data_IF_377984852259
#
_entry.id   IF_377984852259
#
_cell.length_a   1.000
_cell.length_b   1.000
_cell.length_c   1.000
_cell.angle_alpha   90.00
_cell.angle_beta   90.00
_cell.angle_gamma   90.00
#
_symmetry.space_group_name_H-M   'P 1'
#
loop_
_entity.id
_entity.type
_entity.pdbx_description
1 polymer ?
#
# COMPACT_ATOMS: atom_id res chain seq x y z
N UNK A 1 -1.93 -30.29 -4.55
CA UNK A 1 -1.54 -29.04 -4.88
C UNK A 1 -1.29 -28.49 -6.76
N UNK A 2 -0.62 -29.38 -7.32
CA UNK A 2 -0.77 -29.48 -8.42
C UNK A 2 -1.61 -29.77 -9.45
N UNK A 3 -2.71 -30.11 -9.11
CA UNK A 3 -3.96 -30.46 -10.05
C UNK A 3 -4.80 -28.45 -9.86
N UNK A 4 -4.73 -28.17 -8.82
CA UNK A 4 -5.29 -26.68 -8.58
C UNK A 4 -4.60 -25.48 -9.03
N UNK A 5 -2.91 -25.73 -9.06
CA UNK A 5 -1.99 -24.71 -9.91
C UNK A 5 -2.19 -24.91 -11.75
N UNK A 6 -2.55 -26.07 -11.63
CA UNK A 6 -2.78 -25.92 -13.44
C UNK A 6 -4.32 -25.72 -13.60
N UNK A 7 -5.62 -26.06 -12.85
CA UNK A 7 -6.69 -26.35 -13.18
C UNK A 7 -7.31 -24.78 -12.71
N UNK A 8 -6.66 -23.90 -11.80
CA UNK A 8 -6.74 -22.87 -11.45
C UNK A 8 -6.10 -21.44 -11.84
N UNK A 9 -4.51 -21.44 -12.47
CA UNK A 9 -3.84 -20.75 -12.73
C UNK A 9 -3.48 -20.68 -13.90
N UNK A 10 -3.21 -21.71 -14.77
CA UNK A 10 -2.91 -22.19 -16.11
C UNK A 10 -3.54 -21.94 -16.47
N UNK A 11 -4.82 -22.66 -16.55
CA UNK A 11 -5.83 -22.75 -17.74
C UNK A 11 -6.67 -21.34 -17.71
N UNK A 12 -6.82 -20.72 -16.17
CA UNK A 12 -7.41 -19.36 -16.47
C UNK A 12 -6.87 -18.14 -17.25
N UNK A 13 -5.19 -18.33 -17.26
CA UNK A 13 -4.71 -17.85 -18.19
C UNK A 13 -4.08 -16.33 -16.75
N UNK A 14 -3.90 -17.20 -15.63
CA UNK A 14 -3.55 -15.75 -14.73
C UNK A 14 -1.82 -16.14 -14.07
N UNK A 15 -1.23 -17.36 -15.49
CA UNK A 15 0.27 -17.31 -14.59
C UNK A 15 1.21 -16.10 -14.67
N UNK A 16 0.82 -15.36 -15.76
CA UNK A 16 1.74 -14.21 -15.62
C UNK A 16 1.40 -13.44 -14.36
N UNK A 17 0.36 -13.08 -13.86
CA UNK A 17 0.02 -12.38 -12.66
C UNK A 17 0.84 -12.83 -11.20
N UNK A 18 0.65 -14.26 -11.27
CA UNK A 18 1.22 -15.04 -10.08
C UNK A 18 3.06 -15.14 -10.19
N UNK A 19 3.38 -14.88 -11.92
CA UNK A 19 4.58 -14.81 -11.69
C UNK A 19 5.27 -13.78 -11.61
N UNK A 20 4.63 -12.71 -11.29
CA UNK A 20 4.81 -10.97 -11.40
C UNK A 20 4.64 -11.06 -9.57
N UNK A 21 3.64 -11.75 -8.90
CA UNK A 21 3.82 -11.82 -8.05
C UNK A 21 4.82 -12.03 -6.69
N UNK A 22 5.12 -13.42 -7.65
CA UNK A 22 5.92 -14.27 -6.73
C UNK A 22 7.71 -13.85 -7.24
N UNK A 23 7.63 -12.63 -7.96
CA UNK A 23 8.91 -11.90 -8.62
C UNK A 23 9.00 -10.56 -7.57
N UNK A 24 8.10 -10.06 -7.48
CA UNK A 24 7.68 -8.57 -6.74
C UNK A 24 8.23 -9.33 -5.41
N UNK A 25 7.56 -10.01 -4.73
CA UNK A 25 8.03 -10.71 -3.63
C UNK A 25 9.48 -10.53 -3.47
N UNK A 26 9.97 -11.75 -3.92
CA UNK A 26 11.11 -12.28 -3.64
C UNK A 26 12.29 -11.24 -3.57
N UNK A 27 11.94 -10.33 -5.09
CA UNK A 27 12.75 -9.37 -5.15
C UNK A 27 12.86 -8.38 -3.93
N UNK A 28 11.49 -7.77 -3.05
CA UNK A 28 11.10 -7.12 -2.27
C UNK A 28 12.34 -7.29 -0.93
N UNK A 29 12.12 -8.84 -0.91
CA UNK A 29 12.63 -9.36 0.14
C UNK A 29 14.29 -9.76 -0.01
N UNK A 30 15.00 -9.98 -1.23
CA UNK A 30 16.34 -10.02 -1.32
C UNK A 30 16.97 -8.37 -1.23
N UNK A 31 15.68 -7.45 -1.79
CA UNK A 31 16.92 -6.16 -1.28
C UNK A 31 16.70 -5.39 0.20
N UNK A 32 15.83 -5.80 0.91
CA UNK A 32 15.77 -5.55 2.08
C UNK A 32 16.81 -5.99 2.90
N UNK A 33 17.09 -7.59 2.51
CA UNK A 33 17.88 -8.64 3.37
C UNK A 33 18.88 -7.78 2.88
N UNK A 34 19.44 -7.18 1.81
CA UNK A 34 20.81 -6.60 1.73
C UNK A 34 20.75 -5.07 1.84
N UNK A 35 20.00 -4.58 1.94
CA UNK A 35 19.82 -3.10 3.00
C UNK A 35 20.06 -3.28 4.53
N UNK A 36 19.59 -4.26 4.95
CA UNK A 36 20.13 -4.58 6.71
C UNK A 36 21.09 -5.09 6.39
N UNK A 37 21.75 -6.36 5.55
CA UNK A 37 23.33 -6.69 5.62
C UNK A 37 24.19 -5.71 5.66
N UNK A 38 24.10 -4.49 4.76
CA UNK A 38 24.88 -3.40 4.73
C UNK A 38 24.99 -2.42 5.60
N UNK A 39 23.84 -1.97 6.27
CA UNK A 39 23.48 -1.20 7.23
C UNK A 39 24.01 -2.32 8.31
N UNK A 40 24.01 -3.23 8.92
CA UNK A 40 24.49 -3.85 9.75
C UNK A 40 26.48 -4.49 10.11
N UNK A 41 26.81 -4.08 8.54
CA UNK A 41 28.11 -4.36 8.31
C UNK A 41 28.69 -3.14 8.70
N UNK A 42 28.06 -2.08 7.98
CA UNK A 42 28.25 -0.35 8.43
C UNK A 42 28.74 -0.38 9.98
N UNK A 43 27.56 -1.21 10.61
CA UNK A 43 27.96 -0.78 12.16
C UNK A 43 29.23 -1.50 12.97
N UNK A 44 29.26 -2.47 12.38
CA UNK A 44 30.15 -3.24 12.66
C UNK A 44 31.77 -3.23 12.14
N UNK A 45 31.76 -2.09 11.35
CA UNK A 45 33.09 -1.35 10.93
C UNK A 45 33.85 -2.66 9.83
N UNK A 46 32.98 -3.20 9.77
CA UNK A 46 34.16 -4.57 8.50
C UNK A 46 33.69 -3.99 6.98
N UNK A 47 35.20 -3.91 6.43
CA UNK A 47 35.27 -3.72 5.02
C UNK A 47 34.34 -4.33 3.65
N UNK A 48 33.98 -3.75 3.14
CA UNK A 48 33.32 -4.71 2.16
C UNK A 48 34.36 -5.21 0.79
N UNK A 49 33.65 -6.57 0.55
CA UNK A 49 34.87 -7.90 -0.26
C UNK A 49 34.11 -7.83 -1.38
N UNK A 50 35.06 -7.87 -2.68
CA UNK A 50 34.78 -7.78 -3.94
C UNK A 50 33.38 -8.13 -4.25
N UNK A 51 33.19 -9.52 -3.80
CA UNK A 51 31.34 -10.11 -4.00
C UNK A 51 30.65 -9.61 -3.33
N UNK A 52 30.51 -8.69 -2.72
CA UNK A 52 29.67 -8.18 -1.35
C UNK A 52 28.68 -6.87 -2.05
N UNK A 53 27.35 -6.83 -2.01
CA UNK A 53 26.76 -5.45 -2.75
C UNK A 53 26.98 -4.49 -1.99
N UNK A 54 27.15 -3.10 -2.92
CA UNK A 54 27.49 -1.76 -2.46
C UNK A 54 26.68 -0.91 -2.96
N UNK A 55 26.58 0.03 -2.55
CA UNK A 55 26.20 1.47 -3.31
C UNK A 55 26.71 1.59 -4.72
N UNK A 56 25.80 1.96 -5.69
CA UNK A 56 26.33 2.36 -7.29
C UNK A 56 26.73 4.01 -6.91
N UNK A 57 28.14 4.03 -7.25
CA UNK A 57 27.99 5.46 -6.87
C UNK A 57 29.04 5.75 -8.93
N UNK A 58 28.30 6.43 -9.50
CA UNK A 58 29.15 7.14 -10.90
C UNK A 58 29.68 8.47 -10.35
N UNK A 59 30.68 8.64 -10.42
CA UNK A 59 31.48 9.99 -10.51
C UNK A 59 31.03 10.70 -8.66
N UNK A 60 29.97 11.41 -8.63
CA UNK A 60 29.27 12.44 -7.20
C UNK A 60 28.01 11.76 -7.16
N UNK A 61 27.64 10.65 -8.15
CA UNK A 61 25.96 11.09 -8.12
C UNK A 61 25.71 9.44 -7.59
N UNK A 62 25.13 9.36 -6.62
CA UNK A 62 24.25 8.34 -6.11
C UNK A 62 23.17 7.49 -7.15
N UNK A 63 23.19 6.40 -7.64
CA UNK A 63 22.32 5.88 -8.35
C UNK A 63 21.15 5.04 -7.31
N UNK A 64 20.28 5.38 -6.77
CA UNK A 64 19.02 4.74 -6.18
C UNK A 64 18.68 3.70 -6.90
N UNK A 65 18.41 2.16 -6.62
CA UNK A 65 18.15 1.26 -7.17
C UNK A 65 16.69 1.30 -7.98
N UNK A 66 15.89 2.19 -7.24
CA UNK A 66 14.66 3.00 -7.96
C UNK A 66 14.42 3.04 -9.07
N UNK A 67 16.07 3.90 -9.90
CA UNK A 67 16.04 4.32 -11.31
C UNK A 67 15.77 3.21 -12.01
N UNK A 68 16.98 2.00 -11.40
CA UNK A 68 17.00 0.60 -12.48
C UNK A 68 15.48 0.16 -12.26
N UNK A 69 15.09 0.26 -11.60
CA UNK A 69 13.11 -0.49 -11.41
C UNK A 69 12.15 0.27 -12.58
N UNK A 70 12.56 1.82 -12.49
CA UNK A 70 11.58 2.73 -13.26
C UNK A 70 12.11 1.95 -15.21
N UNK A 71 13.42 1.34 -14.99
CA UNK A 71 13.47 1.52 -16.25
C UNK A 71 13.28 -0.56 -16.88
N UNK A 72 13.54 -1.15 -15.58
CA UNK A 72 12.33 -2.42 -16.00
C UNK A 72 11.39 -2.80 -16.15
N UNK A 73 10.38 -1.55 -15.42
CA UNK A 73 8.75 -1.62 -15.33
C UNK A 73 8.63 -0.97 -17.06
N UNK A 74 9.21 0.22 -17.19
CA UNK A 74 9.08 0.65 -18.66
C UNK A 74 9.09 -0.43 -19.77
N UNK A 75 10.40 -0.93 -19.83
CA UNK A 75 10.53 -1.85 -20.76
C UNK A 75 10.16 -3.24 -20.73
N UNK A 76 9.38 -3.59 -19.40
CA UNK A 76 8.44 -4.58 -19.44
C UNK A 76 7.06 -4.61 -20.11
N UNK A 77 6.49 -3.29 -19.26
CA UNK A 77 5.34 -2.62 -19.40
C UNK A 77 4.75 -2.61 -21.24
N UNK A 78 5.94 -2.07 -21.88
CA UNK A 78 6.67 -1.56 -23.46
C UNK A 78 6.34 -3.58 -24.07
N UNK A 79 6.97 -4.42 -23.41
CA UNK A 79 6.83 -5.67 -23.75
C UNK A 79 5.34 -6.21 -23.70
N UNK A 80 4.95 -6.05 -22.47
CA UNK A 80 3.35 -6.61 -22.53
C UNK A 80 2.40 -6.32 -23.07
N UNK A 81 2.35 -4.74 -23.24
CA UNK A 81 1.47 -4.22 -24.87
C UNK A 81 1.72 -4.33 -26.17
N UNK A 82 3.46 -4.53 -26.40
CA UNK A 82 3.78 -5.27 -27.46
C UNK A 82 3.24 -7.00 -27.94
N UNK A 83 3.33 -7.69 -26.89
CA UNK A 83 3.01 -8.81 -26.40
C UNK A 83 1.22 -8.83 -26.64
N UNK A 84 0.08 -8.33 -26.60
CA UNK A 84 -0.82 -8.46 -26.17
C UNK A 84 -1.79 -8.41 -27.23
N UNK A 85 -1.07 -8.46 -28.76
CA UNK A 85 -1.83 -8.73 -29.85
C UNK A 85 -1.73 -10.50 -30.42
N UNK A 86 0.00 -11.20 -30.37
CA UNK A 86 0.30 -12.01 -30.76
C UNK A 86 1.13 -12.92 -29.92
N UNK A 87 0.97 -12.29 -28.31
CA UNK A 87 2.12 -13.25 -27.62
C UNK A 87 1.95 -14.37 -26.95
N UNK A 88 2.46 -15.36 -26.84
CA UNK A 88 2.18 -17.34 -25.64
C UNK A 88 2.48 -16.50 -24.71
N UNK A 89 1.83 -17.52 -24.02
CA UNK A 89 1.54 -17.47 -22.47
C UNK A 89 2.59 -17.10 -21.65
N UNK A 90 4.04 -18.22 -21.93
CA UNK A 90 5.71 -17.91 -21.76
C UNK A 90 6.44 -16.66 -21.80
N UNK A 91 6.04 -15.72 -22.96
CA UNK A 91 6.16 -14.65 -22.64
C UNK A 91 6.01 -13.58 -22.23
N UNK A 92 4.47 -13.60 -22.06
CA UNK A 92 3.83 -12.97 -20.91
C UNK A 92 4.30 -12.70 -19.58
N UNK A 93 4.83 -14.02 -18.96
CA UNK A 93 5.24 -14.80 -17.62
C UNK A 93 6.05 -14.06 -17.53
N UNK A 94 7.38 -13.74 -18.32
CA UNK A 94 8.79 -13.83 -18.68
C UNK A 94 8.80 -12.17 -18.31
N UNK A 95 7.82 -11.57 -19.47
CA UNK A 95 7.54 -9.72 -19.24
C UNK A 95 6.93 -9.13 -17.64
N UNK A 96 5.95 -10.37 -17.09
CA UNK A 96 5.28 -10.13 -16.07
C UNK A 96 6.44 -10.04 -14.88
N UNK A 97 6.86 -11.23 -15.43
CA UNK A 97 8.35 -11.03 -13.48
C UNK A 97 9.24 -10.10 -14.21
N UNK A 98 9.47 -9.70 -14.91
CA UNK A 98 10.48 -8.23 -15.10
C UNK A 98 9.43 -7.16 -14.68
N UNK A 99 8.39 -7.38 -15.06
CA UNK A 99 7.77 -6.21 -14.06
C UNK A 99 7.49 -6.31 -13.20
N UNK A 100 7.56 -7.23 -12.03
CA UNK A 100 7.73 -7.39 -11.13
C UNK A 100 8.63 -7.26 -10.04
N UNK A 101 9.37 -7.52 -10.54
CA UNK A 101 10.89 -7.19 -10.30
C UNK A 101 11.23 -5.42 -10.17
N UNK A 102 10.58 -5.40 -11.37
CA UNK A 102 10.70 -3.74 -11.77
C UNK A 102 10.22 -2.74 -10.64
N UNK A 103 8.92 -3.29 -10.16
CA UNK A 103 7.81 -2.40 -9.22
C UNK A 103 8.57 -3.01 -7.88
N UNK A 104 9.09 -4.01 -7.44
CA UNK A 104 9.73 -3.93 -6.10
C UNK A 104 10.66 -3.15 -5.88
N UNK A 105 11.71 -2.88 -6.81
CA UNK A 105 12.94 -1.90 -6.94
C UNK A 105 12.54 -0.67 -6.59
N UNK A 106 10.69 -0.14 -7.27
CA UNK A 106 10.47 1.05 -7.24
C UNK A 106 10.05 1.38 -5.81
N UNK A 107 8.82 0.37 -5.52
CA UNK A 107 7.95 0.44 -4.12
C UNK A 107 9.15 0.10 -2.71
N UNK A 108 10.34 -0.49 -3.23
CA UNK A 108 11.20 -0.06 -1.84
C UNK A 108 11.83 0.82 -1.34
N UNK A 109 11.90 1.64 -2.31
CA UNK A 109 12.17 3.12 -2.30
C UNK A 109 11.24 4.23 -1.59
N UNK A 110 9.88 3.90 -1.83
CA UNK A 110 8.81 4.78 -1.65
C UNK A 110 8.82 5.73 -1.17
N UNK A 111 9.22 5.76 0.03
CA UNK A 111 9.43 6.95 0.95
C UNK A 111 10.39 8.16 0.62
N UNK A 112 11.40 7.64 -0.17
CA UNK A 112 12.06 8.51 -1.41
C UNK A 112 11.47 9.47 -2.56
N UNK A 113 10.38 8.48 -3.05
CA UNK A 113 9.78 8.94 -4.28
C UNK A 113 9.06 10.15 -3.55
N UNK A 114 7.72 9.83 -2.85
CA UNK A 114 6.90 10.78 -2.14
C UNK A 114 7.61 11.87 -0.93
N UNK A 115 9.32 12.23 -0.86
CA UNK A 115 9.51 13.53 0.04
C UNK A 115 8.45 12.92 1.16
N UNK A 116 8.83 12.88 1.43
CA UNK A 116 8.12 12.33 3.22
C UNK A 116 8.52 13.32 4.33
N UNK A 117 9.29 14.54 3.82
CA UNK A 117 9.92 15.62 4.56
C UNK A 117 8.92 15.79 6.12
N UNK A 118 7.32 15.45 5.51
CA UNK A 118 6.37 15.81 6.51
C UNK A 118 6.12 15.30 7.57
N UNK A 119 6.52 15.35 8.69
CA UNK A 119 5.87 14.80 10.28
C UNK A 119 4.91 13.64 10.36
N UNK A 120 4.18 13.22 9.21
CA UNK A 120 3.78 12.67 9.42
C UNK A 120 4.04 10.92 8.91
N UNK A 121 5.14 10.34 8.92
CA UNK A 121 6.07 9.07 8.51
C UNK A 121 7.64 9.28 8.85
N UNK A 122 7.82 9.44 9.97
CA UNK A 122 9.48 9.57 10.12
C UNK A 122 10.10 8.30 11.00
N UNK A 123 9.72 7.00 9.69
CA UNK A 123 9.94 5.55 10.15
C UNK A 123 10.30 5.95 8.35
N UNK A 124 11.66 5.87 7.67
CA UNK A 124 11.72 5.72 6.21
C UNK A 124 11.76 4.13 5.88
N UNK A 125 11.78 3.29 6.94
CA UNK A 125 11.47 1.60 6.75
C UNK A 125 9.86 0.94 6.78
N UNK A 126 9.17 1.98 7.66
CA UNK A 126 7.89 1.66 7.50
C UNK A 126 7.06 1.90 6.31
N UNK A 127 6.74 2.62 5.69
CA UNK A 127 6.36 3.48 5.01
C UNK A 127 6.05 2.01 3.52
N UNK A 128 7.59 1.66 3.08
CA UNK A 128 7.59 1.03 2.17
C UNK A 128 7.23 -0.35 2.35
N UNK A 129 6.92 -0.52 3.74
CA UNK A 129 6.59 -2.22 3.38
C UNK A 129 4.88 -2.25 3.80
N UNK A 130 4.67 -0.99 4.13
CA UNK A 130 3.01 -0.82 3.59
C UNK A 130 2.45 -0.79 2.72
N UNK A 131 3.37 -0.29 1.60
CA UNK A 131 3.17 0.10 0.32
C UNK A 131 3.24 -1.52 -0.43
N UNK A 132 4.28 -1.84 0.01
CA UNK A 132 4.77 -3.47 -0.70
C UNK A 132 3.48 -4.85 0.31
N UNK A 133 2.73 -4.74 1.15
CA UNK A 133 1.60 -5.31 2.03
C UNK A 133 0.50 -4.85 0.61
N UNK A 134 -0.08 -3.89 0.93
CA UNK A 134 -1.49 -2.91 -0.33
C UNK A 134 -1.04 -4.00 -1.62
N UNK A 135 0.25 -3.56 -2.05
CA UNK A 135 0.27 -4.05 -3.54
C UNK A 135 -0.07 -5.42 -3.62
N UNK A 136 0.89 -6.50 -2.40
CA UNK A 136 0.40 -7.87 -2.32
C UNK A 136 -1.14 -8.41 -2.63
N UNK A 137 -1.80 -7.41 -1.10
CA UNK A 137 -3.17 -7.67 -0.90
C UNK A 137 -3.50 -7.45 -2.46
N UNK A 138 -3.66 -6.30 -3.13
CA UNK A 138 -4.38 -6.38 -4.44
C UNK A 138 -3.84 -7.23 -5.32
N UNK A 139 -2.51 -8.05 -5.90
CA UNK A 139 -2.26 -8.31 -6.91
C UNK A 139 -2.67 -9.76 -6.33
N UNK A 140 -2.72 -10.44 -5.39
CA UNK A 140 -3.54 -11.49 -4.90
C UNK A 140 -5.39 -11.59 -4.72
N UNK A 141 -5.90 -10.48 -4.75
CA UNK A 141 -7.22 -10.48 -4.90
C UNK A 141 -7.77 -10.79 -6.35
N UNK A 142 -6.75 -9.60 -7.74
CA UNK A 142 -6.57 -10.26 -8.86
C UNK A 142 -6.10 -11.33 -9.53
N UNK A 143 -5.39 -11.88 -8.49
CA UNK A 143 -5.46 -13.95 -8.92
C UNK A 143 -6.31 -14.11 -8.70
N UNK A 144 -6.78 -14.18 -7.14
CA UNK A 144 -8.40 -14.70 -6.90
C UNK A 144 -9.11 -14.70 -7.96
N UNK A 145 -9.09 -13.82 -9.11
CA UNK A 145 -10.28 -13.06 -9.73
C UNK A 145 -11.07 -11.95 -9.60
N UNK A 146 -11.04 -11.62 -8.08
CA UNK A 146 -11.75 -10.20 -7.35
C UNK A 146 -10.91 -9.55 -8.15
N UNK A 147 -11.82 -8.86 -9.32
CA UNK A 147 -11.14 -7.32 -9.93
C UNK A 147 -12.36 -6.38 -9.47
N UNK A 148 -11.84 -5.29 -9.15
CA UNK A 148 -12.51 -3.78 -8.61
C UNK A 148 -13.77 -3.50 -9.40
N UNK A 149 -13.76 -4.04 -11.20
CA UNK A 149 -15.09 -4.00 -11.59
C UNK A 149 -16.03 -5.15 -11.76
N UNK A 150 -16.10 -6.70 -11.16
CA UNK A 150 -16.08 -7.72 -11.50
C UNK A 150 -17.89 -7.28 -10.71
N UNK A 151 -17.80 -6.25 -9.68
CA UNK A 151 -19.44 -6.20 -9.28
C UNK A 151 -20.19 -4.86 -9.88
N UNK A 152 -19.31 -4.45 -11.27
CA UNK A 152 -20.32 -3.78 -12.07
C UNK A 152 -20.54 -4.28 -13.39
N UNK A 153 -19.47 -5.28 -13.85
CA UNK A 153 -19.51 -5.96 -15.11
C UNK A 153 -19.61 -6.92 -14.72
N UNK A 154 -21.24 -7.78 -14.36
CA UNK A 154 -21.66 -9.20 -14.19
C UNK A 154 -20.99 -9.37 -15.91
N UNK A 155 -20.01 -10.71 -15.88
CA UNK A 155 -19.27 -10.84 -16.49
C UNK A 155 -20.37 -12.03 -17.11
N UNK A 156 -20.53 -12.05 -18.33
CA UNK A 156 -21.81 -12.88 -19.73
C UNK A 156 -21.11 -14.09 -19.42
N UNK A 157 -21.88 -14.93 -18.63
CA UNK A 157 -22.26 -16.76 -18.34
C UNK A 157 -23.32 -16.83 -18.63
N UNK A 158 -23.94 -17.21 -19.32
CA UNK A 158 -25.36 -17.20 -19.57
C UNK A 158 -26.19 -16.30 -20.84
N UNK A 159 -26.69 -17.40 -22.03
CA UNK A 159 -27.57 -16.53 -22.89
C UNK A 159 -29.00 -15.93 -22.41
N UNK A 160 -28.92 -14.91 -21.32
CA UNK A 160 -30.28 -14.85 -20.79
C UNK A 160 -30.66 -13.67 -21.05
N UNK A 161 -31.71 -13.40 -21.63
CA UNK A 161 -32.66 -12.38 -22.20
C UNK A 161 -32.98 -11.17 -21.11
N UNK A 162 -32.70 -11.57 -20.20
CA UNK A 162 -33.26 -10.74 -18.84
C UNK A 162 -33.11 -9.57 -18.26
N UNK A 163 -31.98 -8.89 -18.87
CA UNK A 163 -31.47 -7.64 -18.43
C UNK A 163 -30.86 -7.02 -20.10
N UNK A 164 -31.92 -5.73 -20.52
CA UNK A 164 -31.56 -4.87 -21.35
C UNK A 164 -29.88 -4.23 -21.96
N UNK A 165 -29.36 -4.28 -22.32
CA UNK A 165 -28.04 -3.83 -22.90
C UNK A 165 -27.57 -2.66 -22.30
N UNK A 166 -28.81 -1.41 -22.02
CA UNK A 166 -28.41 -0.60 -22.12
C UNK A 166 -28.88 0.00 -20.20
N UNK A 167 -30.04 -1.24 -19.92
CA UNK A 167 -29.83 -1.32 -18.25
C UNK A 167 -28.60 -1.94 -17.54
N UNK A 168 -28.03 -2.47 -18.63
CA UNK A 168 -26.04 -2.93 -18.37
C UNK A 168 -25.39 -2.02 -18.15
N UNK A 169 -25.37 -1.39 -19.25
CA UNK A 169 -24.45 -0.06 -19.15
C UNK A 169 -24.81 1.09 -18.23
N UNK A 170 -26.04 1.45 -17.75
CA UNK A 170 -26.62 2.55 -17.08
C UNK A 170 -26.13 1.76 -15.77
N UNK A 171 -26.15 0.84 -15.31
CA UNK A 171 -25.47 0.16 -14.23
C UNK A 171 -24.24 0.30 -13.87
N UNK A 172 -23.18 0.31 -15.21
CA UNK A 172 -21.46 -0.34 -14.82
C UNK A 172 -21.63 1.39 -14.59
N UNK A 173 -21.77 2.06 -15.45
CA UNK A 173 -21.82 3.46 -15.25
C UNK A 173 -21.75 4.12 -14.02
N UNK A 174 -23.27 4.31 -13.51
CA UNK A 174 -23.39 4.30 -12.13
C UNK A 174 -23.00 3.96 -11.21
N UNK A 175 -22.62 2.74 -11.28
CA UNK A 175 -21.70 1.81 -10.31
C UNK A 175 -20.15 2.56 -10.26
N UNK A 176 -19.70 2.86 -11.37
CA UNK A 176 -18.60 3.84 -11.36
C UNK A 176 -18.69 5.19 -10.98
N UNK A 177 -19.44 6.05 -11.15
CA UNK A 177 -19.57 7.32 -10.71
C UNK A 177 -20.48 7.40 -9.49
N UNK A 178 -20.45 6.16 -8.78
CA UNK A 178 -20.95 6.25 -7.01
C UNK A 178 -19.62 5.54 -6.43
N UNK A 179 -18.78 4.75 -7.15
CA UNK A 179 -18.02 4.22 -6.10
C UNK A 179 -16.68 5.02 -6.10
N UNK A 180 -16.37 5.49 -7.78
CA UNK A 180 -14.72 6.10 -7.26
C UNK A 180 -14.69 7.28 -6.99
N UNK A 181 -16.10 8.39 -6.64
CA UNK A 181 -15.94 9.14 -6.01
C UNK A 181 -15.70 8.84 -4.51
N UNK A 182 -16.35 7.95 -3.85
CA UNK A 182 -16.75 7.08 -2.93
C UNK A 182 -14.99 6.88 -1.92
N UNK A 183 -15.14 6.19 -3.19
CA UNK A 183 -13.01 5.83 -2.59
C UNK A 183 -12.03 6.98 -2.66
N UNK A 184 -12.14 8.32 -3.12
CA UNK A 184 -11.57 9.07 -3.39
C UNK A 184 -11.85 10.02 -1.88
N UNK A 185 -13.12 9.69 -1.05
CA UNK A 185 -13.75 10.67 0.10
C UNK A 185 -13.27 9.54 0.63
N UNK A 186 -12.83 8.41 0.93
CA UNK A 186 -11.98 7.55 1.67
C UNK A 186 -10.60 7.63 1.79
N UNK A 187 -10.22 7.48 0.67
CA UNK A 187 -8.63 7.84 0.81
C UNK A 187 -8.51 9.81 1.41
N UNK A 188 -8.90 10.47 1.14
CA UNK A 188 -8.83 11.96 1.63
C UNK A 188 -8.96 12.13 2.85
N UNK A 189 -10.08 10.72 3.69
CA UNK A 189 -10.22 10.74 5.09
C UNK A 189 -9.16 9.95 5.77
N UNK A 190 -8.05 9.44 5.14
CA UNK A 190 -6.99 9.31 5.74
C UNK A 190 -7.14 7.62 5.58
N UNK A 191 -7.98 6.63 5.24
CA UNK A 191 -8.00 5.37 5.64
C UNK A 191 -8.06 4.66 3.86
N UNK A 192 -6.73 4.67 3.71
CA UNK A 192 -6.41 3.60 3.06
C UNK A 192 -6.25 2.38 2.72
N UNK A 193 -5.87 1.80 3.73
CA UNK A 193 -6.49 0.39 3.78
C UNK A 193 -8.33 -0.04 3.67
N UNK A 194 -9.04 1.00 3.93
CA UNK A 194 -10.63 0.63 3.86
C UNK A 194 -10.99 0.88 2.39
N UNK A 195 -11.04 2.07 2.00
CA UNK A 195 -10.77 2.69 0.36
C UNK A 195 -10.02 1.53 -0.36
N UNK A 196 -8.93 0.90 -0.08
CA UNK A 196 -8.64 -0.57 -0.92
C UNK A 196 -9.09 -1.56 -1.10
N UNK A 197 -9.89 -1.65 -0.01
CA UNK A 197 -10.70 -3.28 0.24
C UNK A 197 -12.13 -3.00 0.08
N UNK A 198 -12.32 -1.48 0.12
CA UNK A 198 -13.72 -1.09 -0.23
C UNK A 198 -14.29 -0.93 -1.55
N UNK A 199 -12.87 -0.90 -2.97
CA UNK A 199 -12.86 -1.09 -4.03
C UNK A 199 -13.39 -2.36 -4.75
N UNK A 200 -12.90 -3.34 -3.56
CA UNK A 200 -13.94 -4.84 -3.72
C UNK A 200 -15.05 -5.07 -3.13
N UNK A 201 -15.27 -4.15 -1.72
CA UNK A 201 -16.45 -4.33 -0.91
C UNK A 201 -17.15 -3.39 -1.16
N UNK A 202 -17.93 -2.47 -1.48
CA UNK A 202 -18.63 -1.23 -1.99
C UNK A 202 -18.81 -1.05 -0.50
N UNK A 203 -19.54 -1.80 0.09
CA UNK A 203 -19.80 -1.94 1.60
C UNK A 203 -19.23 -1.14 2.37
N UNK A 204 -18.01 -1.24 2.06
CA UNK A 204 -16.56 -1.08 3.10
C UNK A 204 -16.49 0.73 2.92
N UNK A 205 -16.60 0.99 1.09
CA UNK A 205 -16.56 2.33 1.12
C UNK A 205 -17.60 2.94 1.56
N UNK A 206 -18.85 3.19 1.89
CA UNK A 206 -19.62 3.29 2.33
C UNK A 206 -19.99 3.67 3.96
N UNK A 207 -18.96 2.77 4.66
CA UNK A 207 -19.15 2.92 5.86
C UNK A 207 -17.55 3.56 6.24
N UNK A 208 -16.80 3.57 5.44
CA UNK A 208 -15.27 4.64 5.19
C UNK A 208 -15.68 5.36 5.45
N UNK A 209 -16.68 6.52 3.97
CA UNK A 209 -17.23 7.42 3.80
C UNK A 209 -18.16 8.31 4.83
N UNK A 210 -19.16 7.04 5.80
CA UNK A 210 -19.89 7.56 6.69
C UNK A 210 -19.05 7.60 8.23
N UNK A 211 -18.09 6.46 8.13
CA UNK A 211 -17.35 7.09 9.77
C UNK A 211 -16.20 8.39 9.42
N UNK A 212 -16.09 9.30 10.85
CA UNK A 212 -15.17 9.87 11.29
C UNK A 212 -13.86 9.76 10.57
N UNK A 213 -13.13 10.76 9.90
CA UNK A 213 -11.67 10.75 9.15
C UNK A 213 -10.70 10.41 10.05
N UNK A 214 -9.58 9.76 9.90
CA UNK A 214 -8.47 10.33 10.73
C UNK A 214 -7.74 11.61 11.20
N UNK A 215 -7.64 11.50 12.50
CA UNK A 215 -7.38 13.26 12.69
C UNK A 215 -6.16 13.93 12.31
N UNK A 216 -5.10 13.07 11.60
CA UNK A 216 -3.98 13.50 10.55
C UNK A 216 -4.09 13.60 9.33
N UNK A 217 -5.48 13.54 8.70
CA UNK A 217 -6.07 13.55 7.43
C UNK A 217 -6.25 14.63 7.16
N UNK A 218 -6.02 15.07 5.27
CA UNK A 218 -6.52 16.30 4.73
C UNK A 218 -7.96 16.41 5.01
N UNK A 219 -8.66 15.84 5.23
CA UNK A 219 -10.26 16.07 5.53
C UNK A 219 -10.76 16.61 6.47
N UNK A 220 -9.36 16.01 7.90
CA UNK A 220 -9.52 16.39 9.06
C UNK A 220 -9.14 18.30 8.95
N UNK A 221 -8.14 17.98 8.70
CA UNK A 221 -7.69 19.67 7.98
C UNK A 221 -8.38 20.96 7.69
N UNK A 222 -9.33 19.86 6.83
CA UNK A 222 -10.35 21.25 6.13
C UNK A 222 -11.36 21.61 6.71
N UNK A 223 -12.03 20.05 7.54
CA UNK A 223 -13.36 20.45 7.95
C UNK A 223 -13.21 20.02 9.34
N UNK A 224 -12.19 19.99 10.42
CA UNK A 224 -12.53 19.61 11.74
C UNK A 224 -11.80 20.68 12.13
N UNK A 225 -10.53 21.57 11.67
CA UNK A 225 -10.53 22.77 12.70
C UNK A 225 -11.27 23.90 12.57
N UNK A 226 -12.02 24.35 12.07
CA UNK A 226 -13.44 25.08 12.60
C UNK A 226 -14.32 24.71 13.42
N UNK A 227 -13.80 23.19 14.20
CA UNK A 227 -15.17 22.31 14.78
C UNK A 227 -14.50 21.04 15.90
N UNK A 228 -13.90 21.92 16.87
CA UNK A 228 -12.72 21.28 18.08
C UNK A 228 -13.59 20.37 18.78
N UNK A 229 -14.69 20.13 19.20
CA UNK A 229 -15.27 18.98 19.31
C UNK A 229 -15.28 17.87 18.33
N UNK A 230 -15.40 18.03 17.08
CA UNK A 230 -15.75 17.08 16.38
C UNK A 230 -13.69 16.55 16.07
N UNK A 231 -13.12 17.25 16.26
CA UNK A 231 -11.52 17.07 16.41
C UNK A 231 -11.45 16.04 17.88
N UNK A 232 -11.52 16.31 18.79
CA UNK A 232 -11.53 16.04 20.16
C UNK A 232 -12.43 14.65 20.62
N UNK A 233 -13.42 14.13 19.77
CA UNK A 233 -13.77 13.14 19.24
C UNK A 233 -13.19 12.06 18.31
N UNK A 234 -12.72 12.70 17.18
CA UNK A 234 -11.69 12.10 16.27
C UNK A 234 -10.23 11.48 17.29
N UNK A 235 -9.86 12.44 17.80
CA UNK A 235 -8.51 12.07 18.73
C UNK A 235 -9.25 10.93 19.62
N UNK A 236 -9.91 11.01 20.60
CA UNK A 236 -9.92 10.32 21.94
C UNK A 236 -10.68 8.96 21.07
N UNK A 237 -11.32 8.85 19.73
CA UNK A 237 -11.45 7.49 19.20
C UNK A 237 -10.29 6.70 18.62
N UNK A 238 -9.31 7.54 17.96
CA UNK A 238 -8.20 6.65 17.06
C UNK A 238 -7.25 6.55 18.59
N UNK A 239 -7.12 7.02 19.71
CA UNK A 239 -6.67 6.72 21.12
C UNK A 239 -7.45 5.48 21.23
N UNK A 240 -8.43 5.02 21.83
CA UNK A 240 -8.85 3.98 22.01
C UNK A 240 -8.48 3.00 21.11
N UNK A 241 -8.63 3.27 20.05
CA UNK A 241 -8.29 1.73 19.16
C UNK A 241 -6.90 1.57 18.39
N UNK A 242 -6.13 2.64 19.06
CA UNK A 242 -4.56 2.55 18.80
C UNK A 242 -3.88 1.87 19.69
N UNK A 243 -4.33 2.05 21.03
CA UNK A 243 -3.92 1.43 22.55
C UNK A 243 -3.75 0.06 22.25
N UNK A 244 -4.61 -1.02 22.06
CA UNK A 244 -4.26 -2.06 22.28
C UNK A 244 -3.52 -2.71 21.06
N UNK A 245 -3.60 -2.24 20.14
CA UNK A 245 -2.47 -2.27 18.84
C UNK A 245 -0.95 -2.05 19.62
N UNK A 246 -0.83 -0.46 20.10
CA UNK A 246 0.38 0.12 21.00
C UNK A 246 1.34 -0.95 21.66
N UNK A 247 0.01 -1.11 22.40
CA UNK A 247 0.65 -2.15 23.65
C UNK A 247 0.62 -3.32 23.46
N UNK A 248 0.15 -4.33 22.29
CA UNK A 248 1.29 -5.34 21.61
C UNK A 248 2.38 -5.48 21.41
N UNK A 249 2.39 -4.05 20.38
CA UNK A 249 3.41 -3.94 19.20
C UNK A 249 5.16 -3.56 20.37
N UNK A 250 4.50 -3.12 21.45
CA UNK A 250 5.64 -2.60 22.93
C UNK A 250 5.80 -4.34 23.31
N UNK A 251 5.00 -4.82 23.86
CA UNK A 251 5.24 -6.12 24.74
C UNK A 251 5.51 -7.00 23.37
N UNK A 252 5.82 -6.90 21.47
CA UNK A 252 6.13 -7.99 21.19
C UNK A 252 7.98 -7.05 21.35
N UNK A 253 8.08 -5.70 21.44
CA UNK A 253 9.37 -5.61 20.76
C UNK A 253 10.32 -5.98 22.93
N UNK A 254 9.47 -6.00 23.24
CA UNK A 254 9.84 -6.10 25.29
C UNK A 254 10.07 -7.64 25.32
N UNK A 255 9.43 -8.84 24.42
CA UNK A 255 9.36 -9.94 24.55
C UNK A 255 11.03 -10.33 23.68
N UNK A 256 10.80 -9.64 22.13
CA UNK A 256 11.84 -9.74 21.15
C UNK A 256 13.58 -9.35 22.44
N UNK A 257 13.34 -8.20 23.23
CA UNK A 257 14.36 -7.75 23.96
C UNK A 257 15.03 -8.42 24.88
N UNK A 258 14.27 -9.79 24.61
CA UNK A 258 14.11 -11.33 26.16
C UNK A 258 13.74 -10.60 27.45
N UNK A 259 13.12 -9.68 27.45
CA UNK A 259 12.40 -8.76 29.08
C UNK A 259 10.62 -8.89 29.04
N UNK A 260 9.76 -9.93 28.62
CA UNK A 260 8.70 -10.24 28.71
C UNK A 260 7.55 -9.20 29.61
N UNK A 261 7.66 -8.00 29.48
CA UNK A 261 7.00 -7.18 30.47
C UNK A 261 5.69 -7.18 30.12
N UNK A 262 4.96 -6.57 30.75
CA UNK A 262 3.66 -5.77 29.88
C UNK A 262 4.33 -4.09 30.21
N UNK A 263 4.13 -3.70 29.37
CA UNK A 263 4.36 -2.22 28.69
C UNK A 263 3.79 -1.23 29.79
N UNK A 264 4.69 -0.18 30.12
CA UNK A 264 4.39 1.04 31.31
C UNK A 264 3.49 1.66 30.53
N UNK A 265 2.18 2.15 31.55
CA UNK A 265 1.26 2.98 30.66
C UNK A 265 1.75 4.45 30.42
N UNK A 266 2.44 4.48 31.12
CA UNK A 266 3.30 6.05 30.44
C UNK A 266 3.84 5.83 28.86
N UNK A 267 4.60 4.79 28.77
CA UNK A 267 5.56 4.59 27.90
C UNK A 267 4.37 4.12 26.60
N UNK A 268 2.94 3.65 26.71
CA UNK A 268 1.99 3.78 26.08
C UNK A 268 1.46 4.73 25.45
N UNK A 269 1.22 5.68 26.50
CA UNK A 269 0.63 6.77 26.20
C UNK A 269 1.60 8.07 26.03
N UNK A 270 3.03 7.93 26.34
CA UNK A 270 3.91 8.42 25.45
C UNK A 270 3.73 8.28 23.68
N UNK A 271 3.92 6.75 23.18
CA UNK A 271 3.54 6.61 21.78
C UNK A 271 2.35 7.03 21.35
N UNK A 272 1.34 6.72 21.83
CA UNK A 272 -0.01 7.47 21.83
C UNK A 272 0.00 8.79 21.18
N UNK A 273 0.80 9.22 22.12
CA UNK A 273 0.72 11.02 21.53
C UNK A 273 1.35 11.43 20.37
N UNK A 274 2.87 10.49 20.27
CA UNK A 274 3.47 10.53 18.97
C UNK A 274 2.37 9.98 17.80
N UNK A 275 1.95 8.99 17.68
CA UNK A 275 0.99 8.69 17.25
C UNK A 275 0.11 9.25 16.42
N UNK A 276 -1.19 10.33 17.74
CA UNK A 276 -2.15 10.46 17.11
C UNK A 276 -2.28 11.86 17.60
N UNK A 277 -1.59 13.33 16.51
CA UNK A 277 -2.19 14.22 16.12
C UNK A 277 -2.48 14.65 15.78
N UNK A 278 -3.35 15.56 15.97
CA UNK A 278 -4.10 16.81 15.01
C UNK A 278 -2.83 17.10 13.66
N UNK A 279 -3.57 17.13 12.50
CA UNK A 279 -3.34 17.72 11.28
C UNK A 279 -2.67 19.50 11.57
N UNK A 280 -1.57 19.68 11.58
CA UNK A 280 -1.38 21.52 11.54
C UNK A 280 -2.57 22.08 10.84
N UNK A 281 -2.64 23.48 11.38
CA UNK A 281 -3.71 23.98 10.62
C UNK A 281 -2.81 24.62 9.17
N UNK A 282 -4.01 24.94 8.38
CA UNK A 282 -3.07 25.19 6.82
C UNK A 282 -2.54 26.33 7.12
N UNK A 283 -1.15 27.25 6.73
CA UNK A 283 -0.50 28.24 7.11
C UNK A 283 -1.20 29.64 6.88
N UNK A 284 -1.58 29.95 7.45
CA UNK A 284 -2.21 31.70 7.37
C UNK A 284 -3.31 31.58 8.57
N UNK A 285 -3.63 30.46 9.24
CA UNK A 285 -4.67 30.62 10.19
C UNK A 285 -4.02 31.08 11.48
N UNK A 286 -3.71 32.11 11.98
CA UNK A 286 -3.63 32.50 13.53
C UNK A 286 -4.16 31.99 14.32
N UNK A 287 -3.51 31.55 15.76
CA UNK A 287 -3.66 30.63 16.46
C UNK A 287 -4.48 31.66 17.52
N UNK A 288 -6.08 31.23 17.12
CA UNK A 288 -7.10 31.63 18.34
C UNK A 288 -6.47 31.60 20.01
N UNK A 289 -5.93 32.80 19.72
CA UNK A 289 -5.48 32.76 21.55
C UNK A 289 -6.92 32.73 22.35
N UNK A 290 -6.43 31.82 23.12
CA UNK A 290 -7.61 31.28 24.06
C UNK A 290 -7.27 32.47 25.50
N UNK A 291 -7.88 33.45 25.61
CA UNK A 291 -7.62 34.04 26.89
C UNK A 291 -9.16 33.61 27.83
#
# INVERSE_FOLDING_TARGET
MFHWLQHGIVDRGRLPLLCCLLAFILTFFVTRTFVRFIRRRAAAGRPARWWHPRNIHIGSVHIHHVAFGVVLVMISGLTLVALSVDGHQPEFAVAAIFFGIGAALVLDEYALILHLSDVYWEEDGRTSVDAVFAAVAVAGLLIMGLHPLMFFLPIRHGSDPLIPHSVLHALVIGGLVLTLPLAVVVLFKGKVWTGLLGMFIVVLLVVGAIRLSRPHAPWARWRYTNRPEKMRRALERERKWRRPVVQAKLWLQCAIAGTPRLPDERAVDAQLDQDVHPAPPPEGTEPALIG
#
